data_IF_967583743698
#
_entry.id   IF_967583743698
#
_cell.length_a   1.000
_cell.length_b   1.000
_cell.length_c   1.000
_cell.angle_alpha   90.00
_cell.angle_beta   90.00
_cell.angle_gamma   90.00
#
_symmetry.space_group_name_H-M   'P 1'
#
loop_
_entity.id
_entity.type
_entity.pdbx_description
1 polymer ?
#
# COMPACT_ATOMS: atom_id res chain seq x y z
N UNK A 1 -12.63 20.04 -16.73
CA UNK A 1 -11.23 19.82 -17.01
C UNK A 1 -11.08 18.56 -16.39
N UNK A 2 -10.25 17.69 -17.56
CA UNK A 2 -9.86 16.36 -17.06
C UNK A 2 -8.42 16.07 -16.01
N UNK A 3 -9.13 15.65 -14.92
CA UNK A 3 -8.26 15.20 -14.22
C UNK A 3 -7.36 13.67 -13.93
N UNK A 4 -6.38 13.46 -14.37
CA UNK A 4 -5.52 12.04 -13.85
C UNK A 4 -5.40 11.95 -12.76
N UNK A 5 -5.44 10.58 -12.43
CA UNK A 5 -5.27 10.09 -10.81
C UNK A 5 -4.63 8.59 -11.23
N UNK A 6 -3.35 8.58 -11.19
CA UNK A 6 -2.78 7.45 -11.34
C UNK A 6 -3.13 5.92 -10.45
N UNK A 7 -3.23 4.74 -10.67
CA UNK A 7 -3.90 3.95 -9.89
C UNK A 7 -2.97 2.99 -9.28
N UNK A 8 -1.65 3.72 -8.94
CA UNK A 8 -0.42 3.34 -8.14
C UNK A 8 -0.19 3.57 -6.63
N UNK A 9 0.61 3.02 -5.99
CA UNK A 9 0.92 3.09 -4.95
C UNK A 9 0.01 3.10 -3.65
N UNK A 10 0.11 4.86 -2.88
CA UNK A 10 -1.38 4.74 -1.97
C UNK A 10 -2.50 5.24 -2.29
N UNK A 11 -2.90 5.05 -3.60
CA UNK A 11 -3.89 5.05 -4.36
C UNK A 11 -4.84 3.99 -4.18
N UNK A 12 -4.80 2.85 -3.71
CA UNK A 12 -5.61 1.68 -2.43
C UNK A 12 -6.08 1.69 -1.50
N UNK A 13 -5.05 3.06 -1.05
CA UNK A 13 -5.65 3.48 0.24
C UNK A 13 -6.45 4.98 0.58
N UNK A 14 -6.30 5.58 -0.57
CA UNK A 14 -6.50 6.97 -0.42
C UNK A 14 -7.49 7.74 -1.76
N UNK A 15 -7.53 6.53 -2.54
CA UNK A 15 -8.25 7.19 -3.78
C UNK A 15 -10.24 7.50 -3.28
N UNK A 16 -10.68 7.58 -2.20
CA UNK A 16 -12.31 7.96 -2.36
C UNK A 16 -12.25 8.97 -1.99
N UNK A 17 -10.85 9.27 -1.20
CA UNK A 17 -10.43 11.11 -0.98
C UNK A 17 -10.65 11.55 -2.20
N UNK A 18 -9.29 11.06 -2.95
CA UNK A 18 -8.69 11.94 -3.90
C UNK A 18 -9.96 12.11 -5.57
N UNK A 19 -10.64 11.27 -5.28
CA UNK A 19 -12.06 10.87 -6.43
C UNK A 19 -13.25 11.91 -6.22
N UNK A 20 -13.34 11.75 -4.82
CA UNK A 20 -14.25 12.30 -4.22
C UNK A 20 -14.17 13.80 -4.14
N UNK A 21 -13.04 14.54 -3.93
CA UNK A 21 -12.28 15.95 -4.04
C UNK A 21 -12.65 16.49 -5.27
N UNK A 22 -12.00 15.87 -6.15
CA UNK A 22 -12.21 16.18 -7.97
C UNK A 22 -13.34 16.47 -8.32
N UNK A 23 -14.17 15.12 -8.11
CA UNK A 23 -15.56 15.35 -8.77
C UNK A 23 -16.10 16.35 -8.28
N UNK A 24 -16.53 16.76 -6.82
CA UNK A 24 -16.66 17.81 -5.91
C UNK A 24 -16.62 19.22 -6.65
N UNK A 25 -15.27 19.07 -6.91
CA UNK A 25 -14.99 20.23 -7.40
C UNK A 25 -15.84 20.63 -9.18
N UNK A 26 -16.01 19.88 -9.67
CA UNK A 26 -16.48 19.92 -11.05
C UNK A 26 -15.47 19.45 -12.20
N UNK A 27 -14.35 18.13 -11.98
CA UNK A 27 -13.80 17.88 -12.68
C UNK A 27 -14.21 16.40 -13.26
N UNK A 28 -13.60 16.09 -14.58
CA UNK A 28 -13.47 14.84 -14.88
C UNK A 28 -12.84 14.04 -14.55
N UNK A 29 -13.01 13.21 -13.62
CA UNK A 29 -11.54 12.25 -12.99
C UNK A 29 -11.04 10.83 -13.86
N UNK A 30 -10.07 11.15 -14.26
CA UNK A 30 -9.40 9.76 -15.55
C UNK A 30 -8.42 9.06 -14.40
N UNK A 31 -9.09 7.87 -14.15
CA UNK A 31 -8.12 6.75 -13.58
C UNK A 31 -7.68 6.09 -14.29
N UNK A 32 -6.51 5.38 -14.01
CA UNK A 32 -5.24 4.52 -15.42
C UNK A 32 -6.32 3.45 -15.20
N UNK A 33 -6.18 2.06 -15.80
CA UNK A 33 -6.52 0.59 -15.47
C UNK A 33 -6.24 -0.11 -14.63
N UNK A 34 -6.66 -1.25 -14.58
CA UNK A 34 -5.66 -2.16 -13.44
C UNK A 34 -4.53 -2.73 -14.00
N UNK A 35 -3.40 -2.54 -13.00
CA UNK A 35 -2.13 -2.72 -13.35
C UNK A 35 -2.19 -4.08 -14.14
N UNK A 36 -1.04 -3.97 -15.35
CA UNK A 36 -1.35 -4.94 -16.20
C UNK A 36 0.43 -5.43 -17.30
N UNK A 37 0.81 -5.79 -17.75
CA UNK A 37 1.75 -6.31 -18.45
C UNK A 37 2.39 -4.86 -19.26
N UNK A 38 1.41 -4.07 -19.86
CA UNK A 38 1.76 -3.10 -20.76
C UNK A 38 2.07 -2.01 -19.74
N UNK A 39 1.16 -1.84 -18.47
CA UNK A 39 1.61 -0.90 -17.60
C UNK A 39 3.04 -1.28 -16.95
N UNK A 40 2.90 -2.06 -16.33
CA UNK A 40 4.19 -2.38 -15.89
C UNK A 40 5.66 -2.21 -17.06
N UNK A 41 5.63 -2.50 -17.97
CA UNK A 41 6.70 -2.59 -19.02
C UNK A 41 6.92 -1.07 -19.20
N UNK A 42 6.10 -0.28 -19.70
CA UNK A 42 5.85 1.22 -19.99
C UNK A 42 6.23 1.87 -18.61
N UNK A 43 6.12 1.39 -17.60
CA UNK A 43 6.67 1.33 -15.74
C UNK A 43 8.06 1.22 -16.44
N UNK A 44 9.10 0.21 -16.00
CA UNK A 44 10.04 -0.25 -16.62
C UNK A 44 10.72 0.79 -17.74
N UNK A 45 10.47 1.21 -18.54
CA UNK A 45 11.04 2.01 -19.75
C UNK A 45 11.18 3.52 -19.27
N UNK A 46 10.15 4.04 -18.27
CA UNK A 46 10.32 5.14 -17.85
C UNK A 46 11.24 5.91 -16.58
N UNK A 47 10.81 4.33 -15.47
CA UNK A 47 11.64 4.12 -14.62
C UNK A 47 12.45 4.18 -14.29
N UNK A 48 13.51 4.59 -13.37
CA UNK A 48 14.80 4.37 -12.96
C UNK A 48 15.35 3.11 -12.56
N UNK A 49 16.47 2.15 -12.51
CA UNK A 49 16.34 0.56 -12.37
C UNK A 49 16.36 0.53 -11.44
N UNK A 50 17.10 1.26 -10.44
CA UNK A 50 17.14 1.23 -9.03
C UNK A 50 15.98 1.53 -8.31
N UNK A 51 14.51 1.99 -8.98
CA UNK A 51 13.15 1.93 -8.18
C UNK A 51 12.78 0.79 -7.96
N UNK A 52 12.26 0.24 -6.52
CA UNK A 52 11.07 -0.23 -6.06
C UNK A 52 9.66 -0.75 -7.15
N UNK A 53 9.60 -2.15 -7.89
CA UNK A 53 8.99 -2.13 -8.54
C UNK A 53 7.31 -1.44 -8.27
N UNK A 54 6.87 -1.18 -7.59
CA UNK A 54 5.70 -0.11 -7.30
C UNK A 54 6.02 1.18 -7.53
N UNK A 55 7.16 1.61 -7.78
CA UNK A 55 6.74 3.32 -7.98
C UNK A 55 7.50 2.90 -9.87
N UNK A 56 8.12 1.80 -10.41
CA UNK A 56 8.20 1.48 -11.80
C UNK A 56 6.22 1.27 -12.34
N UNK A 57 5.60 0.52 -11.61
CA UNK A 57 4.14 0.52 -11.81
C UNK A 57 3.71 2.06 -11.63
N UNK A 58 3.87 2.56 -10.70
CA UNK A 58 3.51 4.21 -11.10
C UNK A 58 3.88 5.01 -12.07
N UNK A 59 4.83 4.92 -12.68
CA UNK A 59 5.08 5.76 -13.96
C UNK A 59 4.59 5.33 -14.74
N UNK A 60 3.99 3.56 -15.11
CA UNK A 60 3.56 3.04 -16.00
C UNK A 60 1.96 3.32 -16.12
N UNK A 61 1.30 3.29 -14.74
CA UNK A 61 -0.01 3.95 -14.58
C UNK A 61 -0.19 5.73 -15.07
N UNK A 62 0.93 6.70 -14.85
CA UNK A 62 1.18 7.75 -15.06
C UNK A 62 1.03 7.54 -17.01
N UNK A 63 2.04 6.96 -17.70
CA UNK A 63 2.14 6.72 -18.88
C UNK A 63 1.03 6.51 -19.37
N UNK A 64 0.43 5.80 -18.75
CA UNK A 64 -1.31 5.07 -19.58
C UNK A 64 -1.88 6.13 -19.64
N UNK A 65 -1.97 7.33 -19.17
CA UNK A 65 -3.12 8.27 -18.77
C UNK A 65 -3.10 9.64 -19.09
N UNK A 66 -1.42 10.46 -19.43
CA UNK A 66 -0.99 11.60 -19.94
C UNK A 66 -1.91 12.34 -20.98
N UNK A 67 -2.16 11.46 -22.00
CA UNK A 67 -2.78 12.20 -23.05
C UNK A 67 -4.34 12.03 -23.00
N UNK A 68 -4.76 11.72 -21.68
CA UNK A 68 -6.15 11.78 -21.48
C UNK A 68 -6.66 12.51 -20.65
N UNK A 69 -5.71 13.81 -19.72
CA UNK A 69 -5.73 14.72 -18.84
C UNK A 69 -5.03 15.60 -18.93
N UNK A 70 -5.57 17.10 -18.60
CA UNK A 70 -5.24 18.36 -18.18
C UNK A 70 -4.46 18.54 -17.35
N UNK A 71 -4.86 17.85 -16.42
CA UNK A 71 -3.92 18.24 -14.56
C UNK A 71 -3.67 16.96 -14.60
N UNK A 72 -2.94 16.30 -13.67
CA UNK A 72 -2.26 14.88 -13.00
C UNK A 72 -2.26 14.93 -11.76
N UNK A 73 -2.34 14.62 -10.91
CA UNK A 73 -2.64 13.88 -9.45
C UNK A 73 -0.83 13.52 -9.30
N UNK A 74 0.23 14.01 -8.70
CA UNK A 74 1.06 12.94 -8.38
C UNK A 74 1.24 13.34 -6.71
N UNK A 75 0.83 11.86 -5.75
CA UNK A 75 1.28 12.20 -4.80
C UNK A 75 2.17 12.51 -3.72
N UNK A 76 2.75 13.81 -3.29
CA UNK A 76 4.28 13.80 -2.69
C UNK A 76 3.81 13.59 -0.68
N UNK A 77 3.26 12.39 -0.57
CA UNK A 77 3.16 12.50 0.55
C UNK A 77 4.28 12.78 1.63
N UNK A 78 4.51 13.17 2.57
CA UNK A 78 5.62 13.79 3.76
C UNK A 78 5.32 12.97 5.08
N UNK A 79 3.94 13.03 5.40
CA UNK A 79 3.10 12.56 7.14
C UNK A 79 2.25 12.50 6.71
N UNK A 80 1.71 11.21 7.44
CA UNK A 80 0.13 10.62 7.39
C UNK A 80 -0.06 10.67 9.16
N UNK A 81 1.24 10.58 9.94
CA UNK A 81 1.14 10.89 11.38
C UNK A 81 1.77 11.57 11.65
N UNK A 82 1.74 12.40 13.12
CA UNK A 82 2.94 13.48 14.14
C UNK A 82 3.93 12.41 14.33
N UNK A 83 5.13 12.98 13.74
CA UNK A 83 6.52 12.61 14.25
C UNK A 83 6.83 11.19 13.19
N UNK A 84 6.15 11.20 12.66
CA UNK A 84 6.08 9.93 11.75
C UNK A 84 6.42 10.39 10.00
N UNK A 85 7.21 9.72 9.03
CA UNK A 85 7.41 9.98 7.87
C UNK A 85 7.11 8.77 7.13
N UNK A 86 6.95 9.27 5.62
CA UNK A 86 6.75 7.97 4.69
C UNK A 86 7.93 7.21 4.47
N UNK A 87 8.11 6.23 3.08
CA UNK A 87 8.91 6.47 1.98
C UNK A 87 9.62 7.60 1.35
N UNK A 88 11.17 7.47 1.85
CA UNK A 88 11.64 8.64 0.45
C UNK A 88 11.18 8.76 -1.21
N UNK A 89 11.12 7.83 -1.05
CA UNK A 89 10.61 7.40 -2.64
C UNK A 89 8.87 8.13 -2.90
N UNK A 90 8.12 8.61 -2.12
CA UNK A 90 6.64 9.10 -2.20
C UNK A 90 7.53 11.13 -1.94
N UNK A 91 8.60 10.87 -1.40
CA UNK A 91 8.36 12.45 -0.95
C UNK A 91 9.38 13.19 -2.43
N UNK A 92 10.39 12.31 -3.37
CA UNK A 92 10.71 12.73 -4.81
C UNK A 92 10.07 11.96 -5.42
N UNK A 93 8.64 11.35 -5.48
CA UNK A 93 8.05 10.68 -6.60
C UNK A 93 7.68 11.93 -7.69
N UNK A 94 7.29 13.04 -6.92
CA UNK A 94 7.13 14.33 -8.22
C UNK A 94 8.27 14.27 -9.25
N UNK A 95 9.51 14.83 -8.75
CA UNK A 95 10.67 14.53 -9.85
C UNK A 95 10.73 13.31 -10.48
N UNK A 96 10.62 12.12 -9.67
CA UNK A 96 11.01 11.02 -10.35
C UNK A 96 10.21 11.12 -11.39
N UNK A 97 8.94 11.15 -11.56
CA UNK A 97 7.81 10.91 -12.75
C UNK A 97 8.33 12.10 -13.87
N UNK A 98 7.74 13.45 -13.62
CA UNK A 98 8.06 14.42 -14.43
C UNK A 98 9.29 14.67 -14.92
N UNK A 99 10.52 14.00 -14.59
CA UNK A 99 11.70 14.47 -15.75
C UNK A 99 12.12 13.11 -16.47
N UNK A 100 11.27 12.34 -15.75
CA UNK A 100 10.92 10.77 -16.74
C UNK A 100 10.08 10.46 -18.01
N UNK A 101 8.94 11.38 -17.73
CA UNK A 101 8.08 11.01 -18.85
C UNK A 101 7.79 12.48 -19.77
N UNK A 102 8.39 12.35 -20.78
CA UNK A 102 8.40 13.34 -22.46
C UNK A 102 6.78 13.73 -22.11
N UNK A 103 6.63 15.04 -22.19
CA UNK A 103 5.07 16.04 -22.41
C UNK A 103 4.41 15.84 -21.71
N UNK A 104 4.59 16.22 -19.96
CA UNK A 104 3.85 15.58 -19.32
C UNK A 104 2.40 16.88 -18.86
N UNK A 105 1.23 17.08 -18.86
CA UNK A 105 0.76 17.95 -18.26
C UNK A 105 1.01 18.12 -17.12
N UNK A 106 0.17 19.71 -17.14
CA UNK A 106 0.37 19.97 -15.51
C UNK A 106 0.17 19.01 -14.33
N UNK A 107 0.90 19.26 -13.54
CA UNK A 107 0.85 18.16 -12.07
C UNK A 107 0.62 18.78 -11.17
N UNK A 108 -0.22 18.41 -9.99
CA UNK A 108 -0.15 18.73 -8.75
C UNK A 108 0.71 17.91 -8.11
N UNK A 109 1.76 18.70 -7.45
CA UNK A 109 3.14 18.31 -6.59
C UNK A 109 3.09 18.47 -5.18
N UNK A 110 2.38 19.46 -4.94
CA UNK A 110 2.12 20.16 -3.26
C UNK A 110 2.62 19.13 -2.50
N UNK A 111 3.33 19.00 -1.09
CA UNK A 111 3.63 18.35 -0.35
C UNK A 111 2.51 17.96 0.46
N UNK A 112 2.25 17.06 0.75
CA UNK A 112 0.79 16.43 1.02
C UNK A 112 1.31 15.98 2.85
N UNK A 113 0.52 17.14 3.85
CA UNK A 113 0.68 16.52 5.32
C UNK A 113 -0.31 16.58 6.05
N UNK A 114 -0.28 14.77 6.16
CA UNK A 114 -2.27 14.67 6.56
C UNK A 114 -2.32 14.54 8.11
N UNK A 115 -1.44 15.03 8.94
CA UNK A 115 -1.33 15.08 10.16
C UNK A 115 -2.76 15.99 10.90
N UNK A 116 -3.07 16.65 10.83
CA UNK A 116 -4.31 16.82 11.12
C UNK A 116 -5.15 17.22 9.96
N UNK A 117 -6.60 17.48 9.83
CA UNK A 117 -7.35 18.53 9.13
C UNK A 117 -6.57 19.48 8.30
N UNK A 118 -6.71 20.40 9.47
CA UNK A 118 -5.55 21.67 8.71
C UNK A 118 -4.74 21.58 8.13
N UNK A 119 -4.09 20.99 8.17
CA UNK A 119 -2.75 20.73 7.35
C UNK A 119 -2.95 19.79 5.80
N UNK A 120 -3.45 19.14 5.94
CA UNK A 120 -4.36 18.35 4.35
C UNK A 120 -5.75 19.30 3.87
N UNK A 121 -6.41 19.99 4.85
CA UNK A 121 -6.75 21.15 3.73
C UNK A 121 -5.82 22.22 3.16
N UNK A 122 -4.78 22.68 3.81
CA UNK A 122 -4.10 23.38 3.33
C UNK A 122 -3.43 22.93 1.70
N UNK A 123 -3.22 21.47 1.58
CA UNK A 123 -2.59 21.15 0.09
C UNK A 123 -3.73 21.22 -0.42
N UNK A 124 -5.45 20.69 -0.08
CA UNK A 124 -6.62 20.92 -0.80
C UNK A 124 -7.06 22.27 -1.57
N UNK A 125 -6.73 22.86 -0.82
CA UNK A 125 -6.77 24.76 -1.24
C UNK A 125 -5.63 24.98 -2.42
N UNK A 126 -4.08 24.71 -2.64
CA UNK A 126 -3.47 24.37 -3.43
C UNK A 126 -4.10 24.04 -4.75
N UNK A 127 -4.54 22.53 -4.44
CA UNK A 127 -4.98 21.64 -5.48
C UNK A 127 -6.41 21.90 -6.45
N UNK A 128 -6.93 22.69 -5.29
CA UNK A 128 -8.18 22.99 -5.84
C UNK A 128 -8.41 24.61 -6.51
N UNK A 129 -7.52 25.41 -6.03
CA UNK A 129 -6.81 26.42 -6.56
C UNK A 129 -5.91 26.32 -8.49
N UNK A 130 -5.72 25.15 -8.62
CA UNK A 130 -5.31 24.57 -9.86
C UNK A 130 -5.84 24.49 -10.76
N UNK A 131 -7.56 24.29 -10.34
CA UNK A 131 -8.84 23.95 -11.44
C UNK A 131 -9.28 25.92 -10.91
N UNK A 132 -9.00 26.51 -10.34
CA UNK A 132 -9.61 27.73 -10.54
C UNK A 132 -10.99 27.53 -9.36
N UNK A 133 -11.08 27.17 -8.79
CA UNK A 133 -12.36 26.75 -7.75
C UNK A 133 -11.90 28.19 -6.46
N UNK A 134 -13.01 28.43 -6.16
CA UNK A 134 -12.69 29.81 -4.84
C UNK A 134 -12.79 28.72 -3.41
N UNK A 135 -12.79 29.53 -2.63
CA UNK A 135 -12.60 28.79 -1.03
C UNK A 135 -13.66 28.09 -0.48
N UNK A 136 -14.22 28.58 -1.14
CA UNK A 136 -16.18 28.41 -0.42
C UNK A 136 -16.12 26.46 -0.70
N UNK A 137 -15.90 26.58 -2.24
CA UNK A 137 -16.26 24.89 -3.11
C UNK A 137 -15.18 24.07 -3.02
N UNK A 138 -14.05 24.20 -2.53
CA UNK A 138 -13.04 23.90 -2.39
C UNK A 138 -13.10 22.96 -0.42
N UNK A 139 -13.90 24.13 0.05
CA UNK A 139 -14.25 23.63 1.88
C UNK A 139 -15.02 22.18 1.32
N UNK A 140 -16.34 22.21 0.59
CA UNK A 140 -17.05 21.63 0.83
C UNK A 140 -16.76 20.18 0.60
N UNK A 141 -16.21 20.55 -1.07
CA UNK A 141 -15.39 19.46 -1.59
C UNK A 141 -14.55 18.53 -0.82
N UNK A 142 -13.88 19.35 -0.06
CA UNK A 142 -12.64 18.17 0.88
C UNK A 142 -13.61 17.48 2.24
N UNK A 143 -14.50 18.25 2.86
CA UNK A 143 -15.31 17.96 3.61
C UNK A 143 -16.10 16.53 3.04
N UNK A 144 -16.97 16.70 2.08
CA UNK A 144 -17.29 15.71 0.99
C UNK A 144 -16.50 14.51 0.99
N UNK A 145 -15.02 14.58 0.58
CA UNK A 145 -13.93 13.65 0.25
C UNK A 145 -13.29 13.05 1.68
N UNK A 146 -13.24 14.07 2.99
CA UNK A 146 -13.21 13.16 4.33
C UNK A 146 -14.04 12.13 4.68
N UNK A 147 -15.62 12.68 4.27
CA UNK A 147 -16.98 11.64 4.72
C UNK A 147 -16.73 10.53 3.96
N UNK A 148 -16.67 10.54 2.46
CA UNK A 148 -15.95 9.72 1.48
C UNK A 148 -15.02 8.43 1.65
N UNK A 149 -13.86 9.30 2.37
CA UNK A 149 -12.81 8.16 3.13
C UNK A 149 -13.09 7.33 4.06
N UNK A 150 -13.82 8.38 5.27
CA UNK A 150 -14.45 7.71 6.29
C UNK A 150 -15.43 5.90 6.04
N UNK A 151 -16.04 6.36 5.02
CA UNK A 151 -17.16 5.47 5.16
C UNK A 151 -16.47 4.32 4.42
N UNK A 152 -15.34 4.76 3.24
CA UNK A 152 -15.01 3.34 2.67
C UNK A 152 -14.25 2.24 3.89
N UNK A 153 -14.62 1.15 3.28
CA UNK A 153 -14.25 -0.13 4.11
C UNK A 153 -13.00 -0.07 3.28
N UNK A 154 -12.14 -0.61 3.69
CA UNK A 154 -10.43 -0.93 3.36
C UNK A 154 -9.82 -2.48 3.82
N UNK A 155 -9.38 -3.23 3.39
CA UNK A 155 -8.72 -4.60 4.23
C UNK A 155 -9.37 -5.83 3.67
N UNK A 156 -8.97 -6.98 3.83
CA UNK A 156 -9.72 -8.45 3.84
C UNK A 156 -9.65 -9.12 5.44
N UNK A 157 -10.97 -9.47 5.62
CA UNK A 157 -11.35 -10.17 6.73
C UNK A 157 -11.86 -10.90 6.61
N UNK A 158 -11.55 -12.54 5.53
CA UNK A 158 -12.09 -13.56 5.49
C UNK A 158 -12.81 -14.27 6.60
N UNK A 159 -13.52 -15.33 6.58
CA UNK A 159 -14.21 -15.79 7.55
C UNK A 159 -14.98 -17.20 7.02
N UNK A 160 -14.80 -18.14 7.92
CA UNK A 160 -15.32 -19.24 7.38
C UNK A 160 -13.99 -20.66 6.82
N UNK A 161 -13.05 -20.30 7.22
CA UNK A 161 -11.63 -20.66 7.13
C UNK A 161 -11.38 -21.45 8.45
N UNK A 162 -10.37 -22.59 8.24
CA UNK A 162 -9.78 -23.46 9.59
C UNK A 162 -8.49 -22.59 9.71
N UNK A 163 -7.81 -22.61 8.53
CA UNK A 163 -6.66 -21.46 8.85
C UNK A 163 -6.75 -20.53 8.41
N UNK A 164 -6.24 -19.39 9.18
CA UNK A 164 -5.79 -17.84 9.23
C UNK A 164 -4.91 -17.55 8.95
N UNK A 165 -4.22 -16.69 8.04
CA UNK A 165 -3.10 -15.81 7.76
C UNK A 165 -2.90 -14.33 8.12
N UNK A 166 -1.98 -13.50 8.56
CA UNK A 166 -2.03 -12.13 8.38
C UNK A 166 -1.34 -11.85 6.93
N UNK A 167 -1.73 -11.62 5.93
CA UNK A 167 -1.12 -10.82 4.84
C UNK A 167 -0.60 -9.32 5.47
N UNK A 168 0.52 -9.51 5.47
CA UNK A 168 0.81 -7.93 6.16
C UNK A 168 1.68 -7.57 4.80
N UNK A 169 2.42 -6.40 4.47
CA UNK A 169 3.04 -5.55 3.55
C UNK A 169 2.21 -4.30 3.30
N UNK A 170 3.22 -3.51 2.24
CA UNK A 170 2.40 -2.22 1.78
C UNK A 170 0.79 -2.30 0.93
N UNK A 171 0.23 -1.80 1.32
CA UNK A 171 -1.10 -1.56 0.30
C UNK A 171 -1.24 -1.77 -1.21
N UNK A 172 -0.16 -1.54 -1.61
CA UNK A 172 -0.09 -1.46 -3.13
C UNK A 172 0.43 -2.62 -3.52
N UNK A 173 1.51 -3.60 -2.80
CA UNK A 173 1.34 -4.98 -2.81
C UNK A 173 0.55 -5.73 -2.93
N UNK A 174 -0.18 -5.59 -1.66
CA UNK A 174 -1.25 -6.38 -0.85
C UNK A 174 -2.88 -6.29 -1.99
N UNK A 175 -3.22 -5.13 -2.59
CA UNK A 175 -4.18 -4.73 -3.25
C UNK A 175 -3.93 -5.15 -4.59
N UNK A 176 -2.64 -4.38 -5.20
CA UNK A 176 -2.95 -4.95 -6.99
C UNK A 176 -2.49 -5.96 -7.62
N UNK A 177 -3.88 -7.28 -7.81
CA UNK A 177 -3.64 -8.08 -8.08
C UNK A 177 -2.64 -8.68 -9.50
N UNK A 178 -2.21 -7.57 -10.08
CA UNK A 178 -1.34 -8.22 -11.15
C UNK A 178 0.55 -7.80 -10.25
N UNK A 179 0.42 -7.28 -9.39
CA UNK A 179 1.83 -7.36 -8.87
C UNK A 179 2.29 -8.47 -7.71
N UNK A 180 0.75 -8.61 -6.82
CA UNK A 180 0.17 -9.62 -6.44
C UNK A 180 0.97 -10.95 -6.96
N UNK A 181 0.37 -11.33 -8.03
CA UNK A 181 -0.12 -12.27 -8.82
C UNK A 181 -1.39 -13.07 -7.82
N UNK A 182 -2.58 -12.33 -7.67
CA UNK A 182 -3.61 -12.96 -6.88
C UNK A 182 -3.34 -13.54 -5.93
N UNK A 183 -2.51 -12.96 -5.14
CA UNK A 183 -1.81 -13.77 -3.56
C UNK A 183 -3.43 -14.34 -2.85
N UNK A 184 -4.06 -13.38 -2.85
CA UNK A 184 -5.64 -13.45 -1.93
C UNK A 184 -6.06 -14.40 -2.35
N UNK A 185 -6.38 -14.28 -3.66
CA UNK A 185 -7.27 -15.62 -4.52
C UNK A 185 -6.63 -16.92 -4.26
N UNK A 186 -5.52 -17.26 -4.33
CA UNK A 186 -4.59 -18.44 -4.36
C UNK A 186 -4.43 -18.77 -3.19
N UNK A 187 -4.48 -18.29 -2.04
CA UNK A 187 -4.25 -18.32 -0.48
C UNK A 187 -5.65 -18.91 -0.64
N UNK A 188 -7.19 -18.34 -0.34
CA UNK A 188 -8.39 -18.69 -0.54
C UNK A 188 -8.48 -20.26 -1.07
N UNK A 189 -7.82 -20.48 -2.76
CA UNK A 189 -8.33 -21.84 -3.39
C UNK A 189 -7.00 -22.86 -2.36
N UNK A 190 -6.36 -22.71 -1.95
CA UNK A 190 -5.49 -23.54 -0.78
C UNK A 190 -6.64 -23.77 0.80
N UNK A 191 -7.53 -23.17 1.15
CA UNK A 191 -8.62 -22.99 1.80
C UNK A 191 -7.83 -22.22 3.29
N UNK A 192 -7.21 -20.83 3.09
CA UNK A 192 -6.37 -20.46 3.41
C UNK A 192 -7.33 -18.74 4.20
N UNK A 193 -7.58 -18.42 4.74
CA UNK A 193 -8.48 -17.09 4.97
C UNK A 193 -6.97 -15.85 5.12
N UNK A 194 -7.70 -14.99 4.60
CA UNK A 194 -6.38 -13.50 4.87
C UNK A 194 -7.29 -12.42 5.84
N UNK A 195 -6.32 -12.05 6.51
CA UNK A 195 -6.74 -11.34 7.18
C UNK A 195 -5.51 -10.13 6.99
N UNK A 196 -5.88 -8.45 6.95
CA UNK A 196 -5.03 -7.39 7.05
C UNK A 196 -5.11 -6.42 7.90
N UNK A 197 -4.28 -5.58 8.41
CA UNK A 197 -3.88 -4.80 9.16
C UNK A 197 -5.20 -3.74 9.54
N UNK A 198 -6.24 -3.48 8.58
CA UNK A 198 -7.10 -2.47 8.28
C UNK A 198 -8.47 -2.83 9.92
N UNK A 199 -8.42 -4.40 10.09
CA UNK A 199 -9.30 -5.10 10.92
C UNK A 199 -8.31 -4.71 12.55
N UNK A 200 -7.51 -4.48 12.67
CA UNK A 200 -6.61 -3.84 13.80
C UNK A 200 -6.92 -2.34 14.28
N UNK A 201 -7.36 -2.02 15.48
CA UNK A 201 -7.44 -0.99 15.73
C UNK A 201 -6.26 -0.23 16.47
N UNK A 202 -6.04 1.46 15.24
CA UNK A 202 -4.84 1.95 15.58
C UNK A 202 -4.03 2.39 16.93
N UNK A 203 -4.91 2.00 18.11
CA UNK A 203 -4.17 1.76 19.29
C UNK A 203 -3.44 0.92 19.85
N UNK A 204 -3.74 -0.35 19.18
CA UNK A 204 -3.23 -1.65 19.71
C UNK A 204 -1.65 -1.49 18.58
N UNK A 205 -1.90 -1.39 17.07
CA UNK A 205 -0.60 -1.15 16.02
C UNK A 205 0.07 0.32 17.31
N UNK A 206 -0.14 0.89 17.65
CA UNK A 206 0.99 2.06 18.01
C UNK A 206 1.17 1.20 19.53
N UNK A 207 0.68 0.21 20.37
CA UNK A 207 1.31 -0.07 21.49
C UNK A 207 2.54 -1.57 21.40
N UNK A 208 2.12 -1.80 20.21
CA UNK A 208 3.24 -3.11 19.56
C UNK A 208 4.40 -2.38 19.02
N UNK A 209 4.10 -1.28 18.39
CA UNK A 209 5.29 -0.36 17.89
C UNK A 209 6.06 0.07 18.77
N UNK A 210 5.22 0.41 20.17
CA UNK A 210 6.17 1.46 21.31
C UNK A 210 7.34 0.02 22.03
N UNK A 211 7.03 -1.18 22.00
CA UNK A 211 7.26 -1.72 22.70
C UNK A 211 8.74 -1.99 21.76
N UNK A 212 9.32 -1.43 20.91
CA UNK A 212 10.53 -0.98 19.91
C UNK A 212 11.49 -0.27 20.57
N UNK A 213 12.98 -0.36 20.73
CA UNK A 213 13.85 -0.12 21.41
C UNK A 213 13.62 1.72 20.93
N UNK A 214 13.08 2.22 20.07
CA UNK A 214 12.99 3.21 19.36
C UNK A 214 11.60 3.43 18.48
N UNK A 215 10.71 4.19 18.75
CA UNK A 215 10.28 5.00 18.19
C UNK A 215 10.21 4.87 16.51
N UNK A 216 9.28 3.82 16.14
CA UNK A 216 9.21 3.80 14.35
C UNK A 216 9.46 5.32 13.74
N UNK A 217 10.38 5.61 12.60
CA UNK A 217 10.51 6.75 12.05
C UNK A 217 9.17 6.92 11.23
N UNK A 218 8.63 5.42 10.25
CA UNK A 218 8.20 5.58 8.79
C UNK A 218 6.57 5.03 10.07
N UNK A 219 5.66 5.68 8.77
CA UNK A 219 3.68 5.50 9.40
C UNK A 219 4.46 3.66 8.90
N UNK A 220 4.53 3.18 7.72
CA UNK A 220 4.11 1.69 7.75
C UNK A 220 4.58 0.68 8.37
N UNK A 221 6.19 1.16 9.33
CA UNK A 221 6.88 -0.12 10.06
C UNK A 221 5.82 -0.04 11.00
N UNK A 222 5.33 1.03 11.74
CA UNK A 222 4.41 1.11 12.52
C UNK A 222 3.05 -0.04 12.09
N UNK A 223 2.19 -0.30 11.05
CA UNK A 223 1.31 -0.96 10.71
C UNK A 223 1.43 -2.17 10.56
N UNK A 224 2.41 -2.15 10.05
CA UNK A 224 2.80 -3.72 9.29
C UNK A 224 3.32 -4.13 10.64
N UNK A 225 4.65 -3.87 11.07
CA UNK A 225 4.93 -4.80 11.91
C UNK A 225 4.13 -4.64 13.48
N UNK A 226 3.27 -4.05 13.74
CA UNK A 226 2.15 -3.58 14.89
C UNK A 226 1.04 -4.68 14.85
N UNK A 227 0.68 -4.70 13.49
CA UNK A 227 -0.34 -5.85 12.84
C UNK A 227 0.33 -7.01 13.06
N UNK A 228 1.48 -7.21 12.55
CA UNK A 228 1.93 -8.67 12.06
C UNK A 228 2.23 -9.44 13.69
N UNK A 229 2.81 -8.54 14.43
CA UNK A 229 2.82 -9.00 16.04
C UNK A 229 2.18 -9.06 16.58
N UNK A 230 0.93 -8.10 16.95
CA UNK A 230 0.09 -8.52 17.47
C UNK A 230 -0.84 -9.37 17.06
N UNK A 231 -1.16 -10.06 15.75
CA UNK A 231 -1.89 -11.56 14.66
C UNK A 231 -1.21 -12.58 15.67
N UNK A 232 0.29 -12.69 15.54
CA UNK A 232 1.08 -13.81 16.07
C UNK A 232 1.51 -13.77 18.12
N UNK A 233 1.20 -13.07 18.67
CA UNK A 233 0.56 -12.62 20.02
C UNK A 233 -0.05 -13.39 20.26
N UNK A 234 -1.32 -12.58 19.70
CA UNK A 234 -2.66 -12.95 20.20
C UNK A 234 -3.41 -14.48 19.94
N UNK A 235 -2.27 -15.17 19.05
CA UNK A 235 -2.44 -16.29 18.13
C UNK A 235 -4.54 -16.12 17.59
N UNK A 236 -4.20 -15.07 16.81
CA UNK A 236 -5.46 -14.39 16.49
C UNK A 236 -5.46 -15.03 14.17
N UNK A 237 -4.19 -16.22 14.12
CA UNK A 237 -3.91 -16.40 12.59
C UNK A 237 -2.78 -17.44 12.98
N UNK A 238 -2.90 -18.27 12.28
CA UNK A 238 -2.01 -19.39 11.99
C UNK A 238 -0.27 -19.11 11.63
N UNK A 239 -0.73 -18.20 10.36
CA UNK A 239 1.05 -18.02 10.49
C UNK A 239 0.43 -15.94 9.60
N UNK A 240 1.91 -15.84 9.61
CA UNK A 240 2.56 -14.58 8.53
C UNK A 240 2.74 -14.71 7.09
N UNK A 241 2.19 -13.89 5.92
CA UNK A 241 2.68 -13.75 4.91
C UNK A 241 3.30 -12.31 4.60
N UNK A 242 4.23 -11.87 4.19
CA UNK A 242 4.57 -10.35 4.14
C UNK A 242 5.02 -10.57 2.86
N UNK A 243 4.13 -9.66 1.92
CA UNK A 243 4.33 -9.63 0.86
C UNK A 243 5.55 -8.05 0.37
N UNK A 244 6.54 -8.04 0.02
CA UNK A 244 7.79 -6.88 -0.22
C UNK A 244 7.65 -6.74 -1.65
N UNK A 245 8.11 -5.48 -2.06
CA UNK A 245 8.98 -5.66 -3.19
C UNK A 245 10.73 -5.45 -3.89
N UNK A 246 11.18 -6.03 -4.66
CA UNK A 246 12.52 -6.01 -4.83
C UNK A 246 12.70 -4.30 -4.81
N UNK A 247 13.84 -4.03 -4.30
CA UNK A 247 14.34 -2.35 -3.54
C UNK A 247 13.28 -2.02 -2.79
N UNK A 248 12.69 -2.50 -2.03
CA UNK A 248 12.02 -2.09 -0.72
C UNK A 248 12.65 -1.72 0.40
N UNK A 249 13.68 -0.70 0.59
CA UNK A 249 14.32 -0.43 2.26
C UNK A 249 13.88 -0.66 3.52
N UNK A 250 12.77 -0.48 3.51
CA UNK A 250 11.79 -0.09 4.54
C UNK A 250 11.07 -1.32 4.80
N UNK A 251 10.61 -2.25 3.94
CA UNK A 251 10.79 -3.92 3.99
C UNK A 251 11.49 -4.48 5.16
N UNK A 252 13.02 -4.48 4.51
CA UNK A 252 14.44 -5.37 4.88
C UNK A 252 14.33 -4.92 6.08
N UNK A 253 14.43 -3.77 6.93
CA UNK A 253 14.17 -3.30 8.56
C UNK A 253 12.46 -4.02 9.07
N UNK A 254 11.76 -3.49 8.70
CA UNK A 254 10.45 -4.43 9.20
C UNK A 254 10.88 -5.84 9.02
N UNK A 255 10.48 -6.47 8.60
CA UNK A 255 10.35 -7.69 8.38
C UNK A 255 11.56 -8.22 9.43
N UNK A 256 12.76 -8.13 9.66
CA UNK A 256 13.79 -8.22 10.31
C UNK A 256 13.58 -7.75 11.91
N UNK A 257 12.94 -6.84 11.94
CA UNK A 257 12.07 -6.57 13.58
C UNK A 257 10.53 -7.13 13.49
N UNK A 258 9.72 -7.70 12.49
CA UNK A 258 9.07 -9.03 13.00
C UNK A 258 10.13 -9.80 13.68
N UNK A 259 10.44 -11.01 12.44
CA UNK A 259 11.40 -12.00 12.74
C UNK A 259 11.66 -12.31 14.17
N UNK A 260 12.41 -11.12 14.69
CA UNK A 260 12.95 -11.29 15.93
C UNK A 260 12.08 -10.95 17.51
N UNK A 261 11.05 -10.56 16.63
CA UNK A 261 9.64 -10.45 17.82
C UNK A 261 9.52 -11.48 17.92
N UNK A 262 8.78 -12.60 17.01
CA UNK A 262 8.21 -13.28 16.76
C UNK A 262 8.85 -14.88 15.78
N UNK A 263 10.22 -14.97 16.50
CA UNK A 263 10.99 -16.14 15.72
C UNK A 263 10.23 -17.41 15.72
N UNK A 264 9.47 -18.28 16.59
CA UNK A 264 9.13 -19.41 16.23
C UNK A 264 7.76 -19.11 15.63
N UNK A 265 7.12 -17.92 15.05
CA UNK A 265 6.27 -17.73 14.30
C UNK A 265 6.32 -18.52 12.80
N UNK A 266 5.03 -19.23 12.40
CA UNK A 266 4.90 -19.31 11.16
C UNK A 266 5.27 -17.66 10.01
N UNK A 267 6.45 -17.80 9.71
CA UNK A 267 6.68 -16.51 8.45
C UNK A 267 7.11 -16.58 7.30
N UNK A 268 6.05 -16.25 6.04
CA UNK A 268 6.82 -16.30 4.84
C UNK A 268 6.65 -15.33 4.37
N UNK A 269 8.13 -14.61 3.53
CA UNK A 269 8.41 -13.50 2.65
C UNK A 269 8.23 -13.48 1.12
N UNK A 270 6.98 -13.19 0.94
CA UNK A 270 7.25 -13.18 -0.72
C UNK A 270 7.74 -11.83 -1.43
N UNK A 271 8.63 -12.16 -2.17
CA UNK A 271 9.07 -10.93 -2.87
C UNK A 271 9.05 -10.51 -4.31
N UNK A 272 8.23 -9.67 -4.35
CA UNK A 272 7.80 -9.40 -6.14
C UNK A 272 8.80 -8.85 -6.78
N UNK A 273 9.04 -8.48 -8.04
CA UNK A 273 9.70 -7.41 -8.66
C UNK A 273 9.20 -8.42 -10.14
N UNK A 274 9.55 -7.08 -10.96
CA UNK A 274 8.73 -6.88 -12.69
C UNK A 274 9.26 -8.21 -13.05
N UNK A 275 10.19 -9.27 -12.80
CA UNK A 275 10.48 -10.32 -13.54
C UNK A 275 10.17 -11.63 -12.98
N UNK A 276 9.34 -11.51 -12.12
CA UNK A 276 9.30 -12.74 -10.34
C UNK A 276 8.17 -13.34 -11.38
N UNK A 277 8.38 -14.37 -11.65
CA UNK A 277 7.31 -15.70 -12.24
C UNK A 277 6.46 -16.37 -11.54
N UNK A 278 5.21 -16.66 -12.08
CA UNK A 278 4.14 -17.36 -11.32
C UNK A 278 4.24 -18.41 -10.59
N UNK A 279 5.06 -18.86 -11.03
CA UNK A 279 5.05 -20.64 -10.65
C UNK A 279 5.86 -20.72 -9.30
N UNK A 280 7.37 -19.77 -9.14
CA UNK A 280 7.57 -19.60 -7.93
C UNK A 280 7.33 -19.24 -6.42
N UNK A 281 6.42 -18.20 -7.05
CA UNK A 281 5.30 -17.68 -5.95
C UNK A 281 4.07 -19.14 -5.24
N UNK A 282 3.63 -19.97 -6.32
CA UNK A 282 2.46 -20.95 -6.12
C UNK A 282 3.47 -21.77 -5.26
N UNK A 283 4.78 -22.63 -5.43
CA UNK A 283 5.39 -23.58 -5.09
C UNK A 283 5.45 -23.10 -3.66
N UNK A 284 5.61 -22.46 -3.00
CA UNK A 284 6.53 -21.13 -2.14
C UNK A 284 4.77 -21.48 -1.08
N UNK A 285 3.93 -20.62 -1.26
CA UNK A 285 2.66 -20.97 -1.26
C UNK A 285 2.12 -22.05 -0.59
N UNK A 286 1.94 -22.74 -1.52
CA UNK A 286 1.84 -24.47 -1.11
C UNK A 286 2.79 -25.32 -0.01
N UNK A 287 3.80 -25.00 -0.39
CA UNK A 287 4.66 -25.32 1.00
C UNK A 287 4.33 -24.65 2.04
N UNK A 288 3.96 -23.37 2.47
CA UNK A 288 3.70 -22.59 3.18
C UNK A 288 2.13 -23.43 4.12
N UNK A 289 1.34 -23.66 3.65
CA UNK A 289 -0.04 -24.41 3.49
C UNK A 289 0.52 -25.75 3.99
N UNK A 290 0.63 -26.60 3.87
CA UNK A 290 1.14 -27.74 4.01
C UNK A 290 2.00 -27.66 5.23
N UNK A 291 2.92 -26.34 5.73
CA UNK A 291 3.24 -26.29 7.23
C UNK A 291 2.29 -26.01 7.88
N UNK A 292 1.29 -25.06 7.69
CA UNK A 292 0.59 -24.68 8.76
C UNK A 292 -0.12 -25.89 8.96
N UNK A 293 -0.62 -27.04 8.09
CA UNK A 293 -1.41 -27.89 8.19
C UNK A 293 -1.15 -28.86 9.20
N UNK A 294 0.15 -29.17 8.88
CA UNK A 294 0.67 -30.36 9.92
C UNK A 294 0.84 -30.02 11.21
N UNK A 295 1.08 -28.44 11.14
CA UNK A 295 1.41 -27.68 12.77
C UNK A 295 -0.21 -27.94 13.36
N UNK A 296 -1.18 -27.51 12.49
CA UNK A 296 -2.25 -28.03 13.33
C UNK A 296 -2.59 -29.70 13.70
N UNK A 297 -2.06 -30.37 12.78
CA UNK A 297 -2.64 -31.50 13.07
C UNK A 297 -1.38 -32.32 14.06
N UNK A 298 -0.51 -32.09 14.55
CA UNK A 298 0.79 -32.43 15.38
C UNK A 298 0.79 -31.34 16.32
N UNK A 299 0.00 -31.77 16.85
CA UNK A 299 0.12 -30.39 18.38
C UNK A 299 1.93 -30.86 19.10
N UNK A 300 2.81 -30.78 18.34
CA UNK A 300 4.00 -30.76 19.30
C UNK A 300 5.00 -29.51 18.85
N UNK A 301 5.64 -28.66 19.84
CA UNK A 301 6.43 -28.00 19.86
C UNK A 301 7.81 -28.24 19.27
N UNK A 302 8.17 -28.45 17.51
CA UNK A 302 9.01 -28.12 17.23
C UNK A 302 9.01 -27.12 16.01
N UNK A 303 10.25 -26.37 16.79
CA UNK A 303 11.14 -25.02 16.62
C UNK A 303 10.78 -25.45 14.91
N UNK A 304 11.10 -24.28 13.87
CA UNK A 304 10.96 -24.30 12.76
C UNK A 304 12.66 -24.13 12.44
N UNK A 305 13.76 -23.94 13.28
CA UNK A 305 14.95 -24.53 13.20
C UNK A 305 15.66 -25.45 13.58
N UNK A 306 15.06 -26.77 13.48
CA UNK A 306 15.57 -28.12 14.16
C UNK A 306 15.68 -27.96 15.57
#
# INVERSE_FOLDING_TARGET
>A
MKVGIPKGLLYYKYHPFLITFFNELGAEVIVSDDTNKKILDEGVKYCVDDACMPVKIFHGHVASIIDNCELIVIPRIMQLWKNEYICPKFCGLPEMVINSIDNMPKAITDPIYATSKKKLYSWAKLAGKSLNKNNSTIKKAFNHALTAQRNHLEGIYDQGYELNIALTGHAYNIYDNYSNMNLVRKLNDLGIGVITAEFTQEHILRAEASNLYKRPFWTFTRENYGFAVNAAKEKSVDGIIYISSFNCGLDSIIIELIKNTVPSFPFLILKVDEHTGEAGINTRIEAFADMLERRASDENNISTHG
#
